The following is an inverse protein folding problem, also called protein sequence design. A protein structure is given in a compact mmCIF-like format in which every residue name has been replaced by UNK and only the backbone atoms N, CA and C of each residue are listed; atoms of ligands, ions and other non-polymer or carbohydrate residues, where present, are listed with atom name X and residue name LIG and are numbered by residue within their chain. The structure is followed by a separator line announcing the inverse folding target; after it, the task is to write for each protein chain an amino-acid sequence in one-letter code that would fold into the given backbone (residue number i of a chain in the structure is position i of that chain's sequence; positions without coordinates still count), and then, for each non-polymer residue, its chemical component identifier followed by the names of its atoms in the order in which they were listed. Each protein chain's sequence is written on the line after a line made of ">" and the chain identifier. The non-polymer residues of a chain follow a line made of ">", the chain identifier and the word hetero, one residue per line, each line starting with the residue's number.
data_IF_877972067610
#
_entry.id   IF_877972067610
#
_cell.length_a   1.000
_cell.length_b   1.000
_cell.length_c   1.000
_cell.angle_alpha   90.00
_cell.angle_beta   90.00
_cell.angle_gamma   90.00
#
_symmetry.space_group_name_H-M   'P 1'
#
loop_
_entity.id
_entity.type
_entity.pdbx_description
1 polymer ?
#
# COMPACT_ATOMS: atom_id res chain seq x y z
N UNK A 1 -4.34 15.83 -10.94
CA UNK A 1 -3.14 16.29 -10.81
C UNK A 1 -1.80 15.56 -10.98
N UNK A 2 -0.66 16.32 -11.45
CA UNK A 2 0.59 15.63 -12.11
C UNK A 2 1.24 15.30 -10.33
N UNK A 3 1.75 14.60 -9.96
CA UNK A 3 2.67 14.61 -8.75
C UNK A 3 3.96 15.40 -9.22
N UNK A 4 4.59 15.88 -8.16
CA UNK A 4 6.17 15.74 -7.71
C UNK A 4 7.00 15.03 -8.61
N UNK A 5 8.03 15.23 -9.02
CA UNK A 5 8.94 14.17 -10.28
C UNK A 5 9.10 12.78 -9.21
N UNK A 6 9.85 13.11 -7.81
CA UNK A 6 10.00 12.39 -6.62
C UNK A 6 9.31 11.79 -6.11
N UNK A 7 7.63 11.77 -6.10
CA UNK A 7 6.60 10.78 -5.99
C UNK A 7 5.95 10.27 -7.29
N UNK A 8 6.20 10.66 -8.04
CA UNK A 8 5.93 9.48 -9.17
C UNK A 8 5.71 8.14 -9.13
N UNK A 9 7.49 7.59 -8.41
CA UNK A 9 7.39 6.19 -8.45
C UNK A 9 6.37 5.44 -7.79
N UNK A 10 6.41 5.67 -6.30
CA UNK A 10 5.64 5.64 -5.70
C UNK A 10 3.91 5.88 -6.38
N UNK A 11 3.77 6.74 -6.86
CA UNK A 11 2.18 6.35 -7.38
C UNK A 11 2.22 6.22 -8.86
N UNK A 12 3.06 5.56 -9.22
CA UNK A 12 3.00 4.51 -10.53
C UNK A 12 2.11 2.98 -10.12
N UNK A 13 3.30 2.66 -8.79
CA UNK A 13 2.72 1.33 -7.98
C UNK A 13 1.54 1.29 -7.47
N UNK A 14 0.61 2.42 -7.55
CA UNK A 14 -0.73 2.47 -7.35
C UNK A 14 -1.47 1.81 -8.45
N UNK A 15 -1.76 2.49 -9.52
CA UNK A 15 -2.26 1.24 -10.71
C UNK A 15 -2.68 -0.07 -10.71
N UNK A 16 -1.89 -0.69 -10.82
CA UNK A 16 -1.63 -2.31 -10.50
C UNK A 16 -2.20 -2.65 -9.11
N UNK A 17 -1.85 -1.90 -7.70
CA UNK A 17 -2.48 -2.09 -6.45
C UNK A 17 -3.95 -2.07 -6.68
N UNK A 18 -5.04 -0.90 -7.36
CA UNK A 18 -5.90 -0.38 -7.31
C UNK A 18 -7.00 -1.37 -8.46
N UNK A 19 -6.29 -2.12 -9.23
CA UNK A 19 -6.27 -3.44 -10.27
C UNK A 19 -7.02 -4.54 -9.21
N UNK A 20 -5.87 -5.21 -8.04
CA UNK A 20 -5.96 -6.05 -7.06
C UNK A 20 -7.04 -5.90 -6.38
N UNK A 21 -6.97 -4.58 -5.69
CA UNK A 21 -8.15 -4.15 -4.63
C UNK A 21 -9.31 -4.33 -5.48
N UNK A 22 -9.76 -3.81 -6.44
CA UNK A 22 -10.99 -4.05 -7.48
C UNK A 22 -11.63 -5.39 -7.28
N UNK A 23 -10.35 -6.35 -7.43
CA UNK A 23 -10.14 -7.90 -8.53
C UNK A 23 -10.70 -8.20 -6.48
N UNK A 24 -10.42 -8.04 -5.13
CA UNK A 24 -10.31 -8.67 -4.38
C UNK A 24 -11.88 -8.23 -3.93
N UNK A 25 -12.31 -7.11 -4.20
CA UNK A 25 -13.44 -6.37 -3.76
C UNK A 25 -14.55 -6.64 -4.04
N UNK A 26 -14.61 -6.52 -5.32
CA UNK A 26 -15.89 -7.36 -6.46
C UNK A 26 -16.07 -8.90 -6.32
N UNK A 27 -15.19 -9.82 -5.75
CA UNK A 27 -15.13 -11.44 -5.40
C UNK A 27 -16.47 -11.52 -5.21
N UNK A 28 -17.16 -12.66 -5.75
CA UNK A 28 -18.32 -13.24 -5.39
C UNK A 28 -18.69 -14.73 -5.53
N UNK A 29 -17.29 -15.53 -5.57
CA UNK A 29 -17.28 -16.87 -6.14
C UNK A 29 -17.71 -17.82 -5.05
N UNK A 30 -17.02 -18.90 -5.06
CA UNK A 30 -17.13 -20.23 -4.56
C UNK A 30 -15.72 -20.01 -3.70
N UNK A 31 -15.46 -21.30 -2.55
CA UNK A 31 -14.82 -21.16 -1.59
C UNK A 31 -13.17 -21.75 -2.39
N UNK A 32 -12.99 -22.33 -3.87
CA UNK A 32 -11.93 -22.52 -4.68
C UNK A 32 -11.73 -21.28 -5.18
N UNK A 33 -12.30 -20.95 -5.90
CA UNK A 33 -11.97 -19.15 -6.28
C UNK A 33 -11.47 -18.47 -5.62
N UNK A 34 -12.06 -18.10 -3.89
CA UNK A 34 -11.53 -17.25 -3.33
C UNK A 34 -10.35 -18.10 -2.88
N UNK A 35 -9.92 -19.14 -2.41
CA UNK A 35 -8.94 -19.92 -2.33
C UNK A 35 -7.39 -19.16 -3.29
N UNK A 36 -7.66 -19.78 -4.71
CA UNK A 36 -7.23 -18.99 -6.25
C UNK A 36 -6.70 -17.77 -6.25
N UNK A 37 -7.97 -16.74 -5.79
CA UNK A 37 -7.81 -14.97 -5.82
C UNK A 37 -6.99 -14.58 -4.75
N UNK A 38 -7.05 -15.38 -3.23
CA UNK A 38 -6.18 -14.70 -2.20
C UNK A 38 -4.37 -15.09 -2.63
N UNK A 39 -4.44 -16.39 -3.03
CA UNK A 39 -3.18 -17.03 -3.72
C UNK A 39 -2.39 -16.16 -4.74
N UNK A 40 -3.06 -15.84 -5.94
CA UNK A 40 -2.57 -14.89 -6.31
C UNK A 40 -2.38 -13.48 -6.10
N UNK A 41 -3.25 -12.74 -5.48
CA UNK A 41 -3.09 -11.39 -4.33
C UNK A 41 -1.84 -11.91 -3.36
N UNK A 42 -1.56 -13.02 -2.70
CA UNK A 42 -0.41 -13.29 -1.94
C UNK A 42 0.99 -13.03 -2.83
N UNK A 43 0.92 -13.60 -4.03
CA UNK A 43 2.17 -13.49 -4.91
C UNK A 43 2.53 -12.33 -5.22
N UNK A 44 1.41 -11.31 -5.60
CA UNK A 44 1.09 -9.82 -5.92
C UNK A 44 2.06 -9.17 -5.30
N UNK A 45 1.24 -9.37 -3.44
CA UNK A 45 1.67 -8.61 -2.43
C UNK A 45 2.90 -8.58 -1.91
N UNK A 46 3.72 -10.00 -2.46
CA UNK A 46 5.33 -10.30 -2.17
C UNK A 46 6.00 -9.48 -3.26
N UNK A 47 5.35 -9.27 -4.31
CA UNK A 47 6.43 -8.72 -5.90
C UNK A 47 6.19 -7.30 -5.86
N UNK A 48 5.25 -6.59 -5.30
CA UNK A 48 4.84 -5.35 -5.89
C UNK A 48 4.67 -4.71 -4.26
N UNK A 49 3.50 -4.91 -3.49
CA UNK A 49 2.65 -4.00 -2.23
C UNK A 49 3.72 -3.71 -1.05
N UNK A 50 4.46 -4.91 -0.76
CA UNK A 50 5.67 -5.26 0.03
C UNK A 50 6.80 -4.19 -0.02
N UNK A 51 7.16 -4.03 -1.55
CA UNK A 51 8.29 -3.48 -1.31
C UNK A 51 8.13 -1.56 -1.26
N UNK A 52 6.42 -1.18 -2.06
CA UNK A 52 5.99 -0.15 -2.14
C UNK A 52 6.22 0.20 -0.54
N UNK A 53 5.46 -0.14 0.26
CA UNK A 53 5.49 0.11 1.96
C UNK A 53 6.63 -0.10 2.51
N UNK A 54 7.91 -0.60 2.26
CA UNK A 54 9.17 -0.25 2.53
C UNK A 54 9.53 0.65 1.79
N UNK A 55 9.71 1.10 0.58
CA UNK A 55 10.37 2.09 0.01
C UNK A 55 9.68 3.79 0.63
N UNK A 56 8.19 3.46 1.02
CA UNK A 56 7.72 4.53 2.06
C UNK A 56 8.16 4.61 3.44
N UNK A 57 8.32 3.59 4.12
CA UNK A 57 8.96 3.46 5.55
C UNK A 57 10.31 3.91 5.53
N UNK A 58 11.15 3.73 5.06
CA UNK A 58 12.42 3.72 4.77
C UNK A 58 12.95 4.63 3.99
N UNK A 59 11.99 5.61 3.13
CA UNK A 59 12.34 6.98 2.45
C UNK A 59 11.32 7.89 2.79
N UNK A 60 10.69 7.68 2.61
CA UNK A 60 9.48 8.97 2.25
C UNK A 60 9.08 9.47 3.77
N UNK A 61 8.69 8.28 4.84
CA UNK A 61 8.41 8.85 6.31
C UNK A 61 9.59 9.38 7.16
N UNK A 62 11.13 8.61 6.74
CA UNK A 62 12.01 9.30 7.24
C UNK A 62 12.33 11.02 7.39
N UNK A 63 12.06 11.02 5.61
CA UNK A 63 11.79 12.72 4.88
C UNK A 63 10.97 13.44 6.15
N UNK A 64 9.66 12.80 5.82
CA UNK A 64 8.64 13.80 6.53
C UNK A 64 8.86 14.24 7.94
N UNK A 65 9.39 12.91 8.88
CA UNK A 65 9.88 12.91 10.23
C UNK A 65 10.96 14.24 9.89
N UNK A 66 11.51 14.49 9.49
CA UNK A 66 12.27 14.99 9.96
C UNK A 66 12.68 16.71 9.52
N UNK A 67 10.96 16.96 8.61
CA UNK A 67 10.60 18.14 8.37
C UNK A 67 9.41 18.45 8.95
N UNK A 68 8.78 17.67 9.61
CA UNK A 68 6.90 18.01 9.73
C UNK A 68 6.89 17.38 11.03
N UNK A 69 7.72 16.56 11.97
CA UNK A 69 7.65 15.84 13.07
C UNK A 69 7.60 14.45 13.32
N UNK A 70 7.84 13.57 14.17
CA UNK A 70 7.64 12.33 14.10
C UNK A 70 6.20 12.12 14.26
N UNK A 71 5.71 13.04 14.86
CA UNK A 71 4.34 12.93 15.45
C UNK A 71 3.13 13.53 14.65
N UNK A 72 3.64 13.58 13.04
CA UNK A 72 2.77 14.04 12.36
C UNK A 72 1.17 13.02 11.72
N UNK A 73 0.14 13.56 11.36
CA UNK A 73 -0.61 12.51 11.70
C UNK A 73 -0.57 11.95 10.59
N UNK A 74 -0.15 12.21 9.26
CA UNK A 74 -0.04 11.57 7.96
C UNK A 74 0.85 10.31 8.19
N UNK A 75 1.93 10.69 8.65
CA UNK A 75 3.06 9.52 8.93
C UNK A 75 2.08 8.57 10.35
N UNK A 76 1.63 8.92 10.78
CA UNK A 76 1.19 7.90 12.08
C UNK A 76 -0.19 7.22 11.24
N UNK A 77 -0.91 7.32 10.05
CA UNK A 77 -2.11 7.10 9.68
C UNK A 77 -1.65 6.42 8.68
N UNK A 78 -0.59 6.28 7.87
CA UNK A 78 0.18 5.39 6.80
C UNK A 78 0.39 4.32 7.71
N UNK A 79 1.39 4.35 8.85
CA UNK A 79 2.12 3.26 9.44
C UNK A 79 0.57 2.38 10.17
N UNK A 80 -0.30 2.86 10.36
CA UNK A 80 -1.32 2.32 10.96
C UNK A 80 -2.23 1.47 9.69
N UNK A 81 -2.40 2.16 8.58
CA UNK A 81 -2.62 1.45 7.42
C UNK A 81 -1.36 -0.28 7.30
N UNK A 82 -0.60 0.30 7.36
CA UNK A 82 0.37 -0.62 6.72
C UNK A 82 0.45 -2.27 7.70
N UNK A 83 0.28 -1.47 8.66
CA UNK A 83 -0.26 -3.02 9.89
C UNK A 83 -1.24 -3.08 9.66
N UNK A 84 -2.82 -2.65 9.62
CA UNK A 84 -3.89 -3.61 9.13
C UNK A 84 -3.92 -4.21 8.09
N UNK A 85 -2.87 -3.70 7.52
CA UNK A 85 -3.03 -4.29 5.67
C UNK A 85 -1.73 -6.04 5.87
N UNK A 86 -0.60 -5.54 6.43
CA UNK A 86 -0.07 -6.63 6.50
C UNK A 86 -0.58 -7.84 7.78
N UNK A 87 -1.06 -7.26 8.54
CA UNK A 87 -2.14 -8.22 9.82
C UNK A 87 -3.34 -9.19 8.53
N UNK A 88 -4.33 -8.53 7.77
CA UNK A 88 -4.80 -9.25 6.91
C UNK A 88 -4.12 -10.16 5.68
N UNK A 89 -2.67 -9.86 5.05
CA UNK A 89 -2.14 -10.91 4.49
C UNK A 89 -1.66 -11.55 5.36
N UNK A 90 -1.37 -11.52 6.72
CA UNK A 90 -0.91 -12.70 7.32
C UNK A 90 -1.42 -13.55 8.01
N UNK A 91 -3.54 -13.13 7.90
CA UNK A 91 -4.34 -14.14 7.92
C UNK A 91 -4.34 -14.66 6.86
N UNK A 92 -4.49 -14.45 5.71
CA UNK A 92 -4.54 -15.19 4.49
C UNK A 92 -3.22 -15.73 4.31
N UNK A 93 -2.33 -15.83 4.47
CA UNK A 93 -1.49 -16.49 4.35
C UNK A 93 -1.29 -17.73 5.38
N UNK A 94 -1.93 -17.51 6.63
CA UNK A 94 -2.06 -18.81 7.64
C UNK A 94 -3.52 -19.63 6.98
N UNK A 95 -4.55 -19.25 6.63
CA UNK A 95 -5.36 -19.79 5.96
C UNK A 95 -5.25 -20.69 4.46
N UNK A 96 -4.61 -20.20 3.67
CA UNK A 96 -3.86 -20.56 2.64
C UNK A 96 -2.74 -21.55 2.77
N UNK A 97 -2.25 -21.54 3.98
CA UNK A 97 -1.22 -22.30 4.11
C UNK A 97 -1.59 -23.66 5.06
N UNK A 98 -2.81 -23.50 6.02
CA UNK A 98 -3.27 -24.50 6.43
C UNK A 98 -4.41 -25.21 5.85
N UNK A 99 -4.71 -24.38 4.41
CA UNK A 99 -5.69 -25.30 3.94
C UNK A 99 -7.11 -24.90 4.26
N UNK A 100 -7.07 -23.97 4.74
CA UNK A 100 -8.63 -23.75 5.34
C UNK A 100 -9.34 -23.04 4.35
N UNK A 101 -10.96 -22.73 4.37
CA UNK A 101 -11.40 -21.90 3.67
C UNK A 101 -11.24 -20.51 3.86
N UNK A 102 -10.83 -20.15 3.19
CA UNK A 102 -10.88 -18.42 2.27
C UNK A 102 -12.24 -17.88 1.87
N UNK A 103 -12.84 -17.01 2.84
CA UNK A 103 -13.63 -16.29 2.01
C UNK A 103 -14.04 -15.17 1.61
N UNK A 104 -15.04 -14.59 0.80
CA UNK A 104 -15.53 -13.25 0.49
C UNK A 104 -15.42 -12.29 1.19
N UNK A 105 -15.81 -12.15 2.61
CA UNK A 105 -15.49 -11.36 3.59
C UNK A 105 -14.23 -11.11 3.48
N UNK A 106 -13.29 -11.66 4.09
CA UNK A 106 -11.57 -11.42 3.85
C UNK A 106 -11.23 -10.72 2.73
N UNK A 107 -11.23 -11.87 1.69
CA UNK A 107 -10.99 -10.75 0.66
C UNK A 107 -11.51 -9.48 -0.14
N UNK A 108 -13.00 -9.10 0.27
CA UNK A 108 -13.43 -7.94 0.33
C UNK A 108 -12.55 -7.06 1.37
N UNK A 109 -12.39 -7.23 2.40
CA UNK A 109 -12.18 -6.32 3.51
C UNK A 109 -10.38 -5.75 3.24
N UNK A 110 -9.69 -6.59 2.45
CA UNK A 110 -8.47 -6.58 1.96
C UNK A 110 -8.35 -5.77 0.54
N UNK A 111 -9.48 -5.68 -0.51
CA UNK A 111 -9.67 -4.95 -1.29
C UNK A 111 -10.29 -3.47 -0.90
N UNK A 112 -10.96 -3.27 0.24
CA UNK A 112 -11.54 -2.21 0.51
C UNK A 112 -9.96 -1.19 1.37
N UNK A 113 -9.36 -2.04 1.93
CA UNK A 113 -8.42 -1.51 2.91
C UNK A 113 -7.43 -1.03 1.98
N UNK A 114 -6.77 -2.06 0.84
CA UNK A 114 -5.79 -1.25 0.20
C UNK A 114 -6.44 -0.14 -1.03
N UNK A 115 -7.34 -0.62 -1.27
CA UNK A 115 -8.07 0.93 -2.13
C UNK A 115 -8.17 2.13 -1.09
N UNK A 116 -8.33 2.22 -0.09
CA UNK A 116 -8.82 3.58 1.24
C UNK A 116 -7.17 3.86 1.63
N UNK A 117 -6.20 2.66 1.64
CA UNK A 117 -4.79 3.42 1.38
C UNK A 117 -4.23 3.77 0.38
N UNK A 118 -4.62 3.33 -0.91
CA UNK A 118 -4.42 4.07 -1.84
C UNK A 118 -4.72 5.68 -1.88
N UNK A 119 -5.66 5.52 -2.15
CA UNK A 119 -6.60 6.94 -1.64
C UNK A 119 -6.17 7.88 -0.71
N UNK A 120 -5.77 7.17 0.53
CA UNK A 120 -5.25 8.34 1.48
C UNK A 120 -4.07 8.75 1.05
N UNK A 121 -2.82 7.72 0.54
CA UNK A 121 -1.39 8.37 0.09
C UNK A 121 -1.31 9.01 -0.90
N UNK A 122 -2.60 9.27 -2.36
CA UNK A 122 -2.65 10.23 -3.34
C UNK A 122 -3.30 11.61 -2.67
N UNK A 123 -4.40 11.73 -1.67
CA UNK A 123 -5.40 12.77 -1.68
C UNK A 123 -4.73 13.17 -0.38
N UNK A 124 -3.89 13.00 0.34
CA UNK A 124 -3.35 13.28 2.10
C UNK A 124 -2.15 13.34 2.22
N UNK A 125 -1.34 12.37 1.92
CA UNK A 125 -0.04 11.70 2.53
C UNK A 125 0.95 12.89 1.07
N UNK A 126 1.01 12.51 -0.10
CA UNK A 126 1.76 13.20 -1.23
C UNK A 126 1.19 14.31 -1.27
N UNK A 127 0.20 14.87 -0.83
CA UNK A 127 -0.11 16.96 -1.06
C UNK A 127 0.73 17.39 0.35
N UNK A 128 0.45 16.50 0.97
CA UNK A 128 1.27 16.57 2.43
C UNK A 128 3.10 16.66 2.52
N UNK A 129 3.40 16.09 1.27
CA UNK A 129 4.92 15.90 1.71
C UNK A 129 5.13 16.94 0.56
N UNK A 130 4.37 17.06 -0.61
CA UNK A 130 4.56 18.20 -1.27
C UNK A 130 4.73 19.31 -0.63
N UNK A 131 3.79 19.44 0.21
CA UNK A 131 3.84 20.90 1.13
C UNK A 131 4.79 21.11 2.17
N UNK A 132 5.74 20.04 3.01
CA UNK A 132 6.70 20.06 4.02
C UNK A 132 8.10 19.62 3.18
N UNK A 133 8.31 19.04 2.18
CA UNK A 133 9.50 18.29 1.72
C UNK A 133 10.25 19.42 0.85
N UNK A 134 11.26 20.07 0.91
CA UNK A 134 12.15 21.07 -0.01
C UNK A 134 12.62 19.84 -1.33
N UNK A 135 12.58 20.69 -2.31
CA UNK A 135 13.02 20.42 -3.88
C UNK A 135 13.80 19.05 -3.34
N UNK A 136 15.02 19.40 -2.54
CA UNK A 136 16.44 18.78 -2.39
C UNK A 136 16.18 16.91 -1.58
N UNK A 137 15.04 16.72 -0.66
CA UNK A 137 14.64 16.02 -0.39
C UNK A 137 13.50 15.14 -1.51
N UNK A 138 12.93 15.88 -2.40
CA UNK A 138 12.05 15.52 -3.11
C UNK A 138 12.76 14.96 -4.58
N UNK A 139 14.10 15.54 -4.89
CA UNK A 139 14.78 14.88 -5.91
C UNK A 139 15.97 13.90 -5.35
N UNK A 140 16.55 14.00 -3.87
CA UNK A 140 16.76 12.57 -3.01
C UNK A 140 16.04 11.53 -3.41
N UNK A 141 14.48 11.74 -2.87
CA UNK A 141 13.54 10.78 -2.97
C UNK A 141 13.33 9.73 -4.91
N UNK A 142 13.45 10.70 -5.62
CA UNK A 142 13.41 10.34 -7.03
C UNK A 142 14.46 9.74 -7.59
N UNK A 143 15.92 9.81 -7.11
CA UNK A 143 17.19 8.93 -7.18
C UNK A 143 17.01 7.65 -6.19
N UNK A 144 16.35 7.59 -5.17
CA UNK A 144 16.46 6.17 -4.89
C UNK A 144 15.42 5.27 -5.35
N UNK A 145 14.41 5.73 -5.57
CA UNK A 145 13.06 5.09 -6.04
C UNK A 145 13.25 4.33 -7.60
N UNK A 146 13.93 5.24 -8.38
CA UNK A 146 14.50 5.00 -9.53
C UNK A 146 15.39 4.20 -10.25
N UNK A 147 15.70 2.84 -9.33
CA UNK A 147 16.06 1.69 -9.32
C UNK A 147 16.24 1.07 -10.56
#
# INVERSE_FOLDING_TARGET
>A
MKRHDGLQPLSREHHPALVQAKRLRDFAGNAAQARELGLAFLGFWDAEIAQHFRDEEELLLPLLAQRAGDDAGEIMETLAQHVQLRRSVMQLRRLSGANAPVDAPLLNALGDGLKSHVRFEEDVLFPFAEQNLPEEDLTYLEQQLTR
#
